data_IF_033765227859
#
_entry.id   IF_033765227859
#
_cell.length_a   1.000
_cell.length_b   1.000
_cell.length_c   1.000
_cell.angle_alpha   90.00
_cell.angle_beta   90.00
_cell.angle_gamma   90.00
#
_symmetry.space_group_name_H-M   'P 1'
#
loop_
_entity.id
_entity.type
_entity.pdbx_description
1 polymer ?
#
# COMPACT_ATOMS: atom_id res chain seq x y z
N UNK A 1 -7.88 -9.80 7.90
CA UNK A 1 -8.53 -10.38 6.96
C UNK A 1 -7.94 -10.90 6.16
N UNK A 2 -6.36 -10.67 6.10
CA UNK A 2 -5.83 -11.49 5.15
C UNK A 2 -5.50 -12.90 5.85
N UNK A 3 -5.48 -13.52 7.09
CA UNK A 3 -5.55 -14.59 7.60
C UNK A 3 -6.47 -15.39 7.88
N UNK A 4 -7.78 -14.79 6.94
CA UNK A 4 -8.69 -15.72 7.09
C UNK A 4 -9.18 -15.96 5.80
N UNK A 5 -7.98 -15.70 4.52
CA UNK A 5 -8.02 -15.92 3.40
C UNK A 5 -8.16 -17.34 3.21
N UNK A 6 -8.50 -17.80 2.13
CA UNK A 6 -7.69 -19.26 1.21
C UNK A 6 -6.75 -19.57 0.93
N UNK A 7 -5.66 -18.50 1.54
CA UNK A 7 -4.49 -18.60 1.25
C UNK A 7 -3.81 -19.01 2.79
N UNK A 8 -4.58 -19.06 4.22
CA UNK A 8 -4.05 -19.42 5.47
C UNK A 8 -3.24 -20.49 5.36
N UNK A 9 -3.53 -21.90 4.51
CA UNK A 9 -2.83 -22.52 4.38
C UNK A 9 -1.06 -22.79 3.70
N UNK A 10 -1.24 -21.70 3.17
CA UNK A 10 0.11 -21.44 2.76
C UNK A 10 0.93 -20.60 3.70
N UNK A 11 0.43 -19.54 4.29
CA UNK A 11 1.08 -19.31 5.30
C UNK A 11 1.64 -20.06 6.65
N UNK A 12 0.67 -21.26 7.20
CA UNK A 12 0.96 -22.25 8.22
C UNK A 12 2.23 -23.22 7.47
N UNK A 13 2.31 -23.18 6.22
CA UNK A 13 3.40 -24.70 5.55
C UNK A 13 4.57 -23.33 5.75
N UNK A 14 4.96 -22.46 5.80
CA UNK A 14 6.34 -21.79 5.80
C UNK A 14 7.43 -21.78 6.58
N UNK A 15 8.49 -21.68 6.55
CA UNK A 15 9.49 -21.78 7.39
C UNK A 15 9.61 -20.80 8.38
N UNK A 16 9.02 -19.39 7.82
CA UNK A 16 9.05 -17.93 8.29
C UNK A 16 7.57 -18.53 9.24
N UNK A 17 6.34 -18.65 8.64
CA UNK A 17 5.10 -18.92 9.98
C UNK A 17 5.53 -19.48 10.80
N UNK A 18 6.06 -20.68 10.77
CA UNK A 18 6.83 -21.88 11.80
C UNK A 18 7.36 -20.71 13.15
N UNK A 19 8.56 -20.30 12.49
CA UNK A 19 9.91 -19.59 12.94
C UNK A 19 9.11 -18.29 13.85
N UNK A 20 8.02 -17.48 13.51
CA UNK A 20 7.63 -16.44 14.17
C UNK A 20 6.03 -16.71 14.38
N UNK A 21 5.76 -18.28 14.29
CA UNK A 21 3.88 -18.79 15.10
C UNK A 21 4.07 -18.00 16.33
N UNK A 22 4.65 -18.00 17.20
CA UNK A 22 4.11 -17.23 18.93
C UNK A 22 4.12 -15.88 18.29
N UNK A 23 4.95 -14.93 17.89
CA UNK A 23 4.93 -13.64 17.75
C UNK A 23 3.38 -13.64 16.78
N UNK A 24 3.29 -14.15 15.94
CA UNK A 24 1.98 -14.36 14.95
C UNK A 24 0.56 -14.36 15.89
N UNK A 25 0.84 -15.01 16.67
CA UNK A 25 -0.15 -15.99 17.89
C UNK A 25 -0.81 -14.75 18.61
N UNK A 26 -0.05 -13.73 19.23
CA UNK A 26 -0.07 -12.68 20.25
C UNK A 26 -0.99 -11.52 19.19
N UNK A 27 -0.55 -11.56 17.90
CA UNK A 27 -0.97 -10.37 17.06
C UNK A 27 -2.80 -10.53 17.46
N UNK A 28 -3.65 -10.04 18.24
CA UNK A 28 -5.22 -10.39 17.99
C UNK A 28 -5.43 -9.51 16.87
N UNK A 29 -6.06 -10.70 15.49
CA UNK A 29 -6.51 -9.81 14.20
C UNK A 29 -8.25 -10.07 14.68
N UNK A 30 -8.31 -9.39 16.08
CA UNK A 30 -10.06 -8.94 15.59
C UNK A 30 -9.79 -8.00 14.33
N UNK A 31 -11.07 -8.12 13.69
CA UNK A 31 -12.41 -6.72 12.95
C UNK A 31 -12.15 -5.93 13.90
N UNK A 32 -11.32 -4.97 13.34
CA UNK A 32 -11.55 -4.14 14.81
C UNK A 32 -12.09 -3.15 14.21
N UNK A 33 -13.17 -2.48 14.92
CA UNK A 33 -13.81 -1.21 15.07
C UNK A 33 -13.17 -0.16 13.71
N UNK A 34 -14.29 0.12 13.09
CA UNK A 34 -13.86 0.87 11.51
C UNK A 34 -14.73 2.47 12.42
N UNK A 35 -13.70 3.82 11.96
CA UNK A 35 -14.59 4.78 12.63
C UNK A 35 -14.33 5.63 11.23
N UNK A 36 -15.57 6.17 10.97
CA UNK A 36 -15.66 7.23 9.68
C UNK A 36 -15.23 8.32 9.97
N UNK A 37 -14.39 8.68 9.26
CA UNK A 37 -13.32 10.20 8.94
C UNK A 37 -13.56 10.81 8.15
N UNK A 38 -13.62 12.27 8.21
CA UNK A 38 -13.76 13.40 7.02
C UNK A 38 -12.37 13.48 6.55
N UNK A 39 -11.91 13.85 5.10
CA UNK A 39 -10.97 14.08 4.76
C UNK A 39 -10.84 15.06 4.00
N UNK A 40 -11.05 16.51 4.45
CA UNK A 40 -11.05 18.03 4.25
C UNK A 40 -10.65 18.23 3.08
N UNK A 41 -9.15 17.93 2.49
CA UNK A 41 -8.34 17.88 1.77
C UNK A 41 -8.38 16.98 0.81
N UNK A 42 -9.52 15.56 0.69
CA UNK A 42 -10.11 14.64 0.06
C UNK A 42 -10.68 15.27 -1.40
N UNK A 43 -10.20 14.75 -2.82
CA UNK A 43 -10.22 15.01 -3.76
C UNK A 43 -11.53 14.65 -4.37
N UNK A 44 -11.48 13.04 -4.45
CA UNK A 44 -12.56 12.22 -4.88
C UNK A 44 -12.89 11.41 -3.66
N UNK A 45 -12.18 11.01 -2.58
CA UNK A 45 -12.81 10.21 -0.85
C UNK A 45 -12.32 11.81 0.05
N UNK A 46 -13.69 12.11 0.48
CA UNK A 46 -14.24 12.83 1.14
C UNK A 46 -14.40 12.64 2.50
N UNK A 47 -14.80 11.35 2.60
CA UNK A 47 -14.90 10.72 3.93
C UNK A 47 -14.37 9.08 3.98
N UNK A 48 -13.85 8.64 4.87
CA UNK A 48 -13.10 7.16 4.72
C UNK A 48 -13.78 6.17 5.94
N UNK A 49 -14.14 5.12 6.15
CA UNK A 49 -13.93 4.39 7.67
C UNK A 49 -12.95 3.68 6.95
N UNK A 50 -11.99 3.68 8.22
CA UNK A 50 -10.81 2.78 8.17
C UNK A 50 -10.55 2.11 9.85
N UNK A 51 -9.45 1.52 10.34
CA UNK A 51 -9.65 0.39 11.52
C UNK A 51 -9.35 1.79 12.95
N UNK A 52 -9.61 1.45 13.46
CA UNK A 52 -10.11 2.67 15.13
C UNK A 52 -8.13 2.22 15.50
N UNK A 53 -7.94 1.12 15.32
CA UNK A 53 -6.15 0.76 15.55
C UNK A 53 -5.43 2.15 14.77
N UNK A 54 -5.87 2.16 13.73
CA UNK A 54 -4.55 3.20 12.99
C UNK A 54 -4.76 4.49 13.82
N UNK A 55 -5.52 4.82 14.35
CA UNK A 55 -6.26 6.25 15.05
C UNK A 55 -5.43 6.20 16.47
N UNK A 56 -5.38 4.95 17.23
CA UNK A 56 -5.58 4.74 18.85
C UNK A 56 -3.94 4.19 19.24
N UNK A 57 -2.91 3.93 18.04
CA UNK A 57 -1.67 3.09 18.09
C UNK A 57 -0.66 4.93 17.99
N UNK A 58 0.30 4.43 18.88
CA UNK A 58 1.22 5.56 19.36
C UNK A 58 2.23 5.78 17.94
N UNK A 59 2.54 4.71 17.65
CA UNK A 59 3.43 4.58 16.74
C UNK A 59 2.83 3.82 15.21
N UNK A 60 2.77 4.26 14.12
CA UNK A 60 1.96 3.16 13.22
C UNK A 60 3.33 3.21 12.15
N UNK A 61 3.16 1.72 11.56
CA UNK A 61 4.84 1.96 11.03
C UNK A 61 3.66 0.87 9.79
N UNK A 62 4.04 1.47 8.71
CA UNK A 62 3.54 0.49 7.17
C UNK A 62 4.37 -0.59 6.32
N UNK A 63 4.07 -0.97 6.72
CA UNK A 63 4.82 -2.50 5.87
C UNK A 63 4.23 -3.15 4.81
N UNK A 64 4.91 -2.49 3.56
CA UNK A 64 4.36 -2.93 2.25
C UNK A 64 5.21 -3.83 1.45
N UNK A 65 4.37 -4.42 0.48
CA UNK A 65 5.41 -5.25 -0.64
C UNK A 65 5.03 -4.54 -2.35
N UNK A 66 6.89 -4.68 -2.57
CA UNK A 66 6.45 -3.45 -4.16
C UNK A 66 6.08 -5.03 -4.98
N UNK A 67 5.26 -4.47 -5.69
CA UNK A 67 4.67 -4.95 -6.92
C UNK A 67 4.05 -4.85 -8.21
N UNK A 68 3.94 -5.29 -9.31
CA UNK A 68 2.85 -4.42 -10.48
C UNK A 68 1.68 -5.33 -10.15
N UNK A 69 0.85 -4.09 -10.62
CA UNK A 69 -0.88 -4.37 -10.62
C UNK A 69 -1.58 -3.61 -11.92
N UNK A 70 -2.41 -4.79 -12.95
CA UNK A 70 -2.74 -4.44 -13.43
C UNK A 70 -3.32 -2.97 -14.12
N UNK A 71 -4.07 -2.66 -12.65
CA UNK A 71 -5.28 -1.24 -12.56
C UNK A 71 -4.12 -0.07 -12.31
N UNK A 72 -3.86 -0.13 -11.43
CA UNK A 72 -2.92 0.94 -11.04
C UNK A 72 -1.44 0.88 -10.76
N UNK A 73 -1.14 -0.37 -11.71
CA UNK A 73 0.17 -0.29 -12.34
C UNK A 73 1.43 -0.65 -11.07
N UNK A 74 0.96 -0.01 -10.15
CA UNK A 74 2.26 -0.37 -8.68
C UNK A 74 1.45 -0.58 -7.81
N UNK A 75 1.65 -1.45 -6.73
CA UNK A 75 1.83 -1.75 -5.61
C UNK A 75 2.96 -1.39 -4.52
N UNK A 76 2.64 -0.03 -3.48
CA UNK A 76 3.41 -0.16 -2.19
C UNK A 76 3.41 0.43 -1.22
N UNK A 77 3.20 1.42 -0.67
CA UNK A 77 2.98 1.93 0.38
C UNK A 77 1.50 2.81 0.43
N UNK A 78 1.66 3.58 -0.30
CA UNK A 78 0.31 3.96 -0.58
C UNK A 78 -0.99 3.13 -1.02
N UNK A 79 -1.02 2.40 -1.34
CA UNK A 79 -2.20 1.21 -1.60
C UNK A 79 -2.98 0.25 -0.50
N UNK A 80 -1.55 0.33 0.48
CA UNK A 80 -1.05 -0.36 1.42
C UNK A 80 -2.24 0.33 2.46
N UNK A 81 -2.23 1.30 2.38
CA UNK A 81 -3.56 1.88 3.47
C UNK A 81 -4.78 1.30 3.58
N UNK A 82 -5.09 1.01 1.92
CA UNK A 82 -6.29 0.28 1.71
C UNK A 82 -6.71 -0.84 2.25
N UNK A 83 -6.03 -1.95 2.76
CA UNK A 83 -5.98 -2.73 3.92
C UNK A 83 -6.67 -2.86 5.54
N UNK A 84 -6.77 -1.28 5.76
CA UNK A 84 -7.05 -0.41 6.87
C UNK A 84 -8.59 -0.23 6.63
N UNK A 85 -9.17 -0.27 5.50
CA UNK A 85 -10.94 0.21 5.35
C UNK A 85 -11.23 -1.21 5.17
N UNK A 86 -12.91 -1.15 5.79
CA UNK A 86 -13.88 -1.81 5.11
C UNK A 86 -14.41 -2.21 4.01
N UNK A 87 -14.78 -3.17 3.65
CA UNK A 87 -15.31 -3.62 2.08
C UNK A 87 -15.98 -2.34 1.59
N UNK A 88 -16.92 -1.86 2.28
CA UNK A 88 -17.77 -0.61 1.78
C UNK A 88 -16.65 0.56 1.20
N UNK A 89 -15.58 0.62 1.72
CA UNK A 89 -14.66 1.98 1.77
C UNK A 89 -13.88 1.71 0.27
N UNK A 90 -13.11 0.31 0.62
CA UNK A 90 -12.51 0.02 -0.78
C UNK A 90 -13.44 -0.44 -1.85
N UNK A 91 -14.85 -0.93 -1.47
CA UNK A 91 -15.69 -0.79 -2.88
C UNK A 91 -15.86 0.83 -3.52
N UNK A 92 -15.66 1.67 -2.69
CA UNK A 92 -16.15 3.08 -3.23
C UNK A 92 -14.64 3.42 -3.79
N UNK A 93 -13.36 3.30 -3.42
CA UNK A 93 -12.46 3.50 -3.72
C UNK A 93 -11.98 2.78 -4.94
N UNK A 94 -12.49 1.53 -5.48
CA UNK A 94 -12.53 0.79 -7.15
C UNK A 94 -13.50 1.29 -7.76
N UNK A 95 -14.93 1.31 -7.16
CA UNK A 95 -15.41 1.65 -8.73
C UNK A 95 -16.45 2.79 -8.11
N UNK A 96 -16.39 3.80 -7.65
CA UNK A 96 -16.77 4.82 -6.68
C UNK A 96 -18.61 4.56 -7.19
N UNK A 97 -19.20 5.63 -7.66
CA UNK A 97 -20.37 5.41 -7.24
C UNK A 97 -21.42 4.87 -8.57
N UNK A 98 -20.69 4.61 -10.04
CA UNK A 98 -21.30 4.16 -11.06
C UNK A 98 -21.02 2.73 -11.50
N UNK A 99 -19.84 2.45 -10.12
CA UNK A 99 -19.33 0.76 -10.46
C UNK A 99 -18.79 -0.03 -12.19
N UNK A 100 -18.29 1.36 -12.99
CA UNK A 100 -17.65 1.02 -14.08
C UNK A 100 -16.82 0.03 -13.92
N UNK A 101 -17.04 -1.25 -14.65
CA UNK A 101 -16.23 -2.00 -15.00
C UNK A 101 -15.01 -2.75 -14.01
N UNK A 102 -14.25 -3.65 -14.39
CA UNK A 102 -13.90 -4.49 -13.16
C UNK A 102 -13.10 -3.37 -12.22
N UNK A 103 -12.09 -2.45 -13.08
CA UNK A 103 -11.24 -1.71 -11.92
C UNK A 103 -11.55 -0.10 -11.54
N UNK A 104 -12.88 -0.06 -12.80
CA UNK A 104 -13.68 1.17 -12.21
C UNK A 104 -12.21 2.46 -13.24
N UNK A 105 -13.06 3.74 -12.92
CA UNK A 105 -12.04 4.44 -13.52
C UNK A 105 -10.99 4.81 -12.51
N UNK A 106 -9.57 4.62 -13.41
CA UNK A 106 -8.12 4.45 -13.06
C UNK A 106 -8.11 5.68 -11.80
N UNK A 107 -8.33 6.88 -12.75
CA UNK A 107 -8.14 8.25 -12.00
C UNK A 107 -8.77 8.55 -11.22
N UNK A 108 -9.81 7.84 -11.05
CA UNK A 108 -10.89 7.96 -9.78
C UNK A 108 -10.22 7.10 -8.54
N UNK A 109 -9.90 5.96 -8.82
CA UNK A 109 -8.79 5.11 -7.72
C UNK A 109 -7.57 5.45 -7.51
N UNK A 110 -6.80 6.02 -8.42
CA UNK A 110 -5.47 6.49 -8.00
C UNK A 110 -5.86 7.39 -7.16
N UNK A 111 -6.71 8.73 -7.49
CA UNK A 111 -6.96 9.78 -6.16
C UNK A 111 -7.66 9.51 -4.81
N UNK A 112 -8.70 8.39 -4.91
CA UNK A 112 -8.85 8.20 -3.94
C UNK A 112 -8.33 7.31 -2.86
N UNK A 113 -6.75 6.73 -3.63
CA UNK A 113 -5.45 6.23 -2.65
C UNK A 113 -5.12 7.18 -1.90
N UNK A 114 -4.88 8.38 -3.23
CA UNK A 114 -4.05 9.32 -3.02
C UNK A 114 -4.55 10.25 -1.07
N UNK A 115 -6.33 10.47 -1.51
CA UNK A 115 -6.88 10.83 -0.80
C UNK A 115 -6.70 10.55 0.78
N UNK A 116 -7.07 8.97 0.98
CA UNK A 116 -7.27 7.74 1.62
C UNK A 116 -5.72 8.15 2.71
N UNK A 117 -4.54 8.76 2.18
CA UNK A 117 -3.26 8.87 2.78
C UNK A 117 -3.28 9.92 3.44
N UNK A 118 -3.90 11.08 3.14
CA UNK A 118 -3.98 12.45 4.12
C UNK A 118 -4.93 11.66 5.39
N UNK A 119 -5.65 10.91 6.15
CA UNK A 119 -6.14 10.46 7.29
C UNK A 119 -4.76 9.99 8.21
N UNK A 120 -3.78 9.65 7.93
CA UNK A 120 -2.67 9.41 8.91
C UNK A 120 -1.52 9.15 8.62
N UNK A 121 -0.06 10.07 8.64
CA UNK A 121 1.05 9.74 8.29
C UNK A 121 1.80 9.08 9.10
N UNK A 122 2.30 7.93 8.19
CA UNK A 122 3.06 6.59 8.63
C UNK A 122 3.99 7.53 9.50
N UNK A 123 4.85 7.10 10.70
CA UNK A 123 6.06 7.53 11.05
C UNK A 123 7.22 6.36 10.52
N UNK A 124 7.08 5.43 10.01
CA UNK A 124 7.97 4.32 8.78
C UNK A 124 7.12 3.82 7.63
N UNK A 125 7.80 3.69 7.58
CA UNK A 125 7.22 3.10 5.69
C UNK A 125 8.56 1.83 5.65
N UNK A 126 8.14 0.94 5.15
CA UNK A 126 8.73 -0.16 4.84
C UNK A 126 8.70 -1.30 3.79
N UNK A 127 9.18 -1.18 2.50
CA UNK A 127 8.99 -2.18 1.43
C UNK A 127 9.60 -3.40 1.44
N UNK A 128 9.03 -4.64 1.44
CA UNK A 128 9.78 -5.68 0.81
C UNK A 128 9.90 -5.54 -0.84
N UNK A 129 10.93 -5.60 -1.21
CA UNK A 129 11.23 -5.49 -2.32
C UNK A 129 12.37 -6.34 -2.49
N UNK A 130 11.96 -7.81 -2.43
CA UNK A 130 13.55 -8.63 -2.29
C UNK A 130 13.20 -9.43 -3.51
N UNK A 131 11.64 -10.61 -3.50
CA UNK A 131 11.12 -10.98 -5.11
C UNK A 131 9.76 -10.13 -4.79
N UNK A 132 9.56 -9.72 -6.35
CA UNK A 132 7.74 -9.47 -6.68
C UNK A 132 7.44 -9.81 -8.22
N UNK A 133 6.77 -9.68 -8.25
CA UNK A 133 5.46 -9.92 -9.61
C UNK A 133 6.33 -8.58 -10.57
N UNK A 134 6.51 -8.43 -12.04
CA UNK A 134 6.47 -7.36 -12.50
C UNK A 134 5.50 -7.04 -13.80
N UNK A 135 5.11 -8.62 -14.12
CA UNK A 135 3.91 -8.84 -14.86
C UNK A 135 2.17 -9.43 -14.25
N UNK A 136 1.51 -9.20 -14.72
CA UNK A 136 -0.25 -9.74 -14.24
C UNK A 136 -0.15 -9.61 -12.83
N UNK A 137 0.47 -8.51 -11.89
CA UNK A 137 -0.04 -8.62 -10.56
C UNK A 137 -1.68 -8.14 -10.38
N UNK A 138 -2.03 -8.22 -9.38
CA UNK A 138 -1.04 -8.74 -8.02
C UNK A 138 -1.19 -10.30 -7.96
N UNK A 139 -1.81 -11.34 -8.51
CA UNK A 139 -1.97 -12.45 -8.40
C UNK A 139 -1.04 -13.24 -9.19
N UNK A 140 -0.78 -12.99 -10.41
CA UNK A 140 -0.10 -13.54 -11.21
C UNK A 140 -0.34 -14.90 -12.08
N UNK A 141 -0.31 -15.92 -12.78
CA UNK A 141 1.15 -16.14 -12.83
C UNK A 141 1.84 -14.79 -13.66
N UNK A 142 2.77 -14.51 -13.51
CA UNK A 142 4.01 -13.65 -14.51
C UNK A 142 5.35 -13.37 -13.68
N UNK A 143 6.29 -12.74 -14.70
CA UNK A 143 8.09 -13.09 -14.45
C UNK A 143 8.16 -12.07 -13.13
N UNK A 144 9.06 -12.81 -12.45
CA UNK A 144 9.45 -12.21 -11.13
C UNK A 144 11.10 -11.43 -11.46
N UNK A 145 10.97 -9.86 -10.49
CA UNK A 145 12.33 -9.38 -10.34
C UNK A 145 12.73 -10.31 -9.15
N UNK A 146 14.07 -10.08 -9.00
CA UNK A 146 14.78 -10.39 -7.75
C UNK A 146 15.87 -9.02 -7.28
N UNK A 147 15.14 -7.95 -6.53
CA UNK A 147 16.45 -6.61 -6.67
C UNK A 147 17.14 -7.13 -5.15
N UNK A 148 16.37 -7.99 -4.72
CA UNK A 148 16.89 -8.23 -3.13
C UNK A 148 17.13 -7.30 -2.37
N UNK A 149 16.18 -6.31 -2.21
CA UNK A 149 16.10 -5.20 -1.64
C UNK A 149 14.84 -5.08 -0.66
N UNK A 150 15.29 -4.27 0.63
CA UNK A 150 14.51 -3.84 1.25
C UNK A 150 14.89 -2.31 1.65
N UNK A 151 13.62 -1.83 1.11
CA UNK A 151 13.08 0.10 1.43
C UNK A 151 12.81 0.66 2.64
N UNK A 152 13.49 1.59 3.07
CA UNK A 152 12.44 2.21 4.22
C UNK A 152 13.11 3.50 4.12
N UNK A 153 11.74 4.62 4.16
CA UNK A 153 11.32 5.85 4.57
C UNK A 153 10.59 6.29 5.49
N UNK A 154 10.84 7.64 6.20
CA UNK A 154 9.37 8.11 6.71
C UNK A 154 8.73 8.89 6.11
N UNK A 155 8.57 8.57 4.50
CA UNK A 155 7.56 9.36 3.64
C UNK A 155 7.37 8.13 2.57
N UNK A 156 5.93 7.71 2.89
CA UNK A 156 5.53 6.75 1.51
C UNK A 156 5.34 7.27 0.06
N UNK A 157 5.09 8.43 -0.34
CA UNK A 157 5.16 8.97 -1.74
C UNK A 157 7.27 8.66 -2.36
N UNK A 158 8.04 8.72 -1.53
CA UNK A 158 9.26 8.86 -1.69
C UNK A 158 10.01 7.31 -1.31
N UNK A 159 9.26 6.62 -0.85
CA UNK A 159 9.26 5.30 -0.66
C UNK A 159 8.75 4.55 -1.54
N UNK A 160 7.62 4.93 -2.25
CA UNK A 160 7.20 4.24 -3.30
C UNK A 160 7.49 4.61 -4.83
N UNK A 161 8.09 6.07 -5.20
CA UNK A 161 9.08 6.57 -5.81
C UNK A 161 10.03 6.18 -6.13
N UNK A 162 11.13 5.71 -5.32
CA UNK A 162 11.72 4.52 -5.45
C UNK A 162 11.56 2.91 -5.86
N UNK A 163 10.71 2.23 -5.07
CA UNK A 163 10.35 1.34 -5.36
C UNK A 163 9.46 0.68 -6.92
N UNK A 164 8.93 1.90 -6.98
CA UNK A 164 8.50 1.80 -9.00
C UNK A 164 9.31 2.07 -9.49
N UNK A 165 11.13 2.62 -9.79
CA UNK A 165 12.31 2.39 -10.35
C UNK A 165 12.26 1.00 -10.27
N UNK A 166 12.56 0.65 -9.14
CA UNK A 166 13.11 -1.18 -9.20
C UNK A 166 11.97 -1.98 -9.84
N UNK A 167 10.40 -1.60 -10.47
CA UNK A 167 9.80 -2.28 -11.07
C UNK A 167 9.99 -1.95 -12.48
N UNK A 168 10.84 -1.16 -13.14
CA UNK A 168 11.48 -1.21 -14.17
C UNK A 168 10.40 0.78 -14.58
N UNK A 169 9.47 1.30 -13.72
CA UNK A 169 8.89 2.30 -14.01
C UNK A 169 8.80 3.50 -13.41
N UNK A 170 8.49 4.56 -14.18
CA UNK A 170 8.67 5.94 -13.50
C UNK A 170 7.89 6.44 -12.36
N UNK A 171 8.15 7.05 -11.37
CA UNK A 171 7.57 7.36 -10.18
C UNK A 171 6.25 8.28 -10.95
N UNK A 172 6.32 9.22 -12.18
CA UNK A 172 5.45 10.11 -12.83
C UNK A 172 4.52 9.28 -13.98
N UNK A 173 4.27 8.14 -14.03
CA UNK A 173 3.84 7.36 -14.72
C UNK A 173 2.61 6.75 -13.85
N UNK A 174 3.24 6.23 -12.66
CA UNK A 174 2.08 5.84 -11.31
C UNK A 174 1.01 6.97 -11.33
N UNK A 175 -0.37 7.07 -11.42
CA UNK A 175 -1.08 8.17 -10.80
C UNK A 175 -1.19 8.12 -9.47
N UNK A 176 -1.29 7.17 -8.84
CA UNK A 176 -1.45 7.66 -7.42
C UNK A 176 -0.05 7.95 -6.51
N UNK A 177 0.72 7.74 -6.93
CA UNK A 177 2.13 8.39 -6.38
C UNK A 177 2.06 9.98 -6.71
N UNK A 178 1.97 10.19 -8.72
CA UNK A 178 1.85 12.09 -8.63
C UNK A 178 0.75 12.42 -8.04
N UNK A 179 -0.37 12.03 -7.80
CA UNK A 179 -1.44 12.63 -6.80
C UNK A 179 -1.38 13.09 -5.74
N UNK A 180 -0.59 12.05 -4.91
CA UNK A 180 -0.18 12.00 -3.86
C UNK A 180 0.70 12.93 -3.30
N UNK A 181 1.92 13.51 -3.84
CA UNK A 181 2.96 14.23 -4.52
C UNK A 181 2.39 15.58 -4.49
N UNK A 182 0.99 16.07 -5.52
CA UNK A 182 0.44 16.85 -5.54
C UNK A 182 -0.36 17.16 -4.18
N UNK A 183 -0.69 16.50 -3.35
CA UNK A 183 -1.50 16.83 -2.04
C UNK A 183 -0.09 17.62 -1.22
N UNK A 184 1.00 17.53 -1.49
CA UNK A 184 2.22 17.08 -0.83
C UNK A 184 2.54 17.05 0.08
N UNK A 185 2.28 15.83 0.05
CA UNK A 185 2.48 14.33 1.39
C UNK A 185 3.76 13.87 0.79
N UNK A 186 4.74 14.50 -0.45
CA UNK A 186 6.30 14.01 -0.17
C UNK A 186 6.81 14.84 -1.73
N UNK A 187 8.40 13.84 -1.82
CA UNK A 187 9.04 14.30 -2.90
C UNK A 187 8.66 12.70 -4.02
N UNK A 188 8.84 12.97 -4.77
CA UNK A 188 8.94 11.93 -5.85
C UNK A 188 9.84 11.86 -6.79
N UNK A 189 10.38 13.32 -7.03
CA UNK A 189 11.98 12.93 -7.74
C UNK A 189 12.83 12.47 -7.16
N UNK A 190 13.58 11.69 -7.56
CA UNK A 190 14.98 10.68 -6.58
C UNK A 190 15.83 11.35 -6.49
N UNK A 191 16.34 12.29 -7.98
CA UNK A 191 17.36 13.37 -7.37
C UNK A 191 17.18 14.31 -6.12
N UNK A 192 16.32 14.59 -5.82
CA UNK A 192 16.09 15.52 -5.05
C UNK A 192 16.28 14.75 -3.33
N UNK A 193 15.98 13.29 -3.62
CA UNK A 193 16.06 13.03 -2.45
C UNK A 193 18.10 12.18 -1.64
N UNK A 194 17.82 12.23 -0.40
CA UNK A 194 18.94 12.05 0.05
C UNK A 194 19.47 10.05 -0.19
N UNK A 195 19.48 9.70 -0.98
CA UNK A 195 19.61 7.88 -0.58
C UNK A 195 20.60 7.33 -0.07
N UNK A 196 20.49 6.37 0.95
CA UNK A 196 21.79 5.81 1.32
C UNK A 196 21.59 3.85 1.52
N UNK A 197 22.30 3.48 0.87
CA UNK A 197 22.03 2.41 0.53
C UNK A 197 23.04 1.39 1.66
N UNK A 198 22.73 0.03 1.78
CA UNK A 198 23.59 -0.79 2.96
C UNK A 198 23.57 -2.06 2.22
N UNK A 199 24.99 -2.29 2.40
CA UNK A 199 25.18 -4.00 1.99
C UNK A 199 24.98 -4.66 3.54
N UNK A 200 24.18 -5.78 3.61
CA UNK A 200 24.26 -7.05 4.59
C UNK A 200 25.02 -7.68 4.64
#
# INVERSE_FOLDING_TARGET
RYLKDPHKGYWEKTSLAAKYSEAIKGLKYESGDHLKLDIPRGISLKDAKVSKDLLDCDVFINVSITKQHDGVHFTGALKNMMGLCPFSTNSYIHWGTLKLGWYGDLDHLSQCIADLNLVRKADLCISDATVFITENGPYGPGKLARPERVVASRNRVSLDAYCCRLLGREPEEILMIRKAAQHGMGEMSLEKLRLKELTV
#
